data_IF_790449902411
#
_entry.id   IF_790449902411
#
_cell.length_a   1.000
_cell.length_b   1.000
_cell.length_c   1.000
_cell.angle_alpha   90.00
_cell.angle_beta   90.00
_cell.angle_gamma   90.00
#
_symmetry.space_group_name_H-M   'P 1'
#
loop_
_entity.id
_entity.type
_entity.pdbx_description
1 polymer ?
#
# COMPACT_ATOMS: atom_id res chain seq x y z
N UNK A 1 0.63 1.98 -12.12
CA UNK A 1 -0.72 2.80 -10.78
C UNK A 1 -0.81 1.64 -9.38
N UNK A 2 -1.22 0.83 -9.80
CA UNK A 2 -1.44 0.36 -8.57
C UNK A 2 0.02 0.06 -7.59
N UNK A 3 1.34 -0.34 -8.11
CA UNK A 3 2.53 -0.90 -7.32
C UNK A 3 3.06 0.73 -7.00
N UNK A 4 2.73 1.48 -7.67
CA UNK A 4 3.40 3.20 -7.17
C UNK A 4 2.50 3.51 -6.46
N UNK A 5 0.75 3.52 -6.19
CA UNK A 5 0.13 3.80 -4.88
C UNK A 5 0.84 2.94 -3.96
N UNK A 6 0.89 1.75 -3.46
CA UNK A 6 1.82 1.17 -2.63
C UNK A 6 2.94 1.80 -2.03
N UNK A 7 3.67 1.74 -2.90
CA UNK A 7 4.91 2.66 -2.69
C UNK A 7 4.75 3.85 -2.07
N UNK A 8 4.19 4.51 -2.89
CA UNK A 8 4.13 5.98 -2.20
C UNK A 8 3.06 6.01 -0.29
N UNK A 9 1.96 4.90 -0.60
CA UNK A 9 1.38 4.67 0.66
C UNK A 9 2.31 4.42 1.76
N UNK A 10 3.17 3.46 1.27
CA UNK A 10 4.37 2.94 2.37
C UNK A 10 5.36 4.04 2.54
N UNK A 11 5.75 4.75 1.84
CA UNK A 11 7.17 5.79 1.90
C UNK A 11 6.72 7.17 1.69
N UNK A 12 5.64 7.93 1.06
CA UNK A 12 5.68 9.20 1.19
C UNK A 12 4.36 9.42 0.69
N UNK A 13 3.24 9.20 1.59
CA UNK A 13 1.78 9.32 1.15
C UNK A 13 1.05 10.70 1.14
N UNK A 14 2.10 11.80 1.50
CA UNK A 14 1.80 13.30 0.77
C UNK A 14 1.91 13.74 -0.29
N UNK A 15 2.66 12.54 -0.79
CA UNK A 15 3.09 13.02 -2.59
C UNK A 15 1.91 12.60 -3.17
N UNK A 16 0.60 12.17 -2.65
CA UNK A 16 -0.32 11.50 -3.67
C UNK A 16 -1.32 12.65 -3.53
N UNK A 17 -1.07 13.74 -4.67
CA UNK A 17 -2.08 14.88 -4.92
C UNK A 17 -3.19 14.03 -5.90
N UNK A 18 -3.85 15.33 -6.03
CA UNK A 18 -5.36 15.24 -7.25
C UNK A 18 -4.40 14.45 -8.68
N UNK A 19 -3.26 15.31 -9.48
CA UNK A 19 -2.97 14.71 -9.98
C UNK A 19 -2.23 13.41 -10.21
N UNK A 20 -2.29 12.81 -8.62
CA UNK A 20 -2.15 11.34 -9.42
C UNK A 20 -2.87 10.50 -9.01
N UNK A 21 -4.25 10.94 -8.61
CA UNK A 21 -5.49 10.53 -8.51
C UNK A 21 -5.99 10.03 -9.91
N UNK A 22 -5.79 11.05 -10.34
CA UNK A 22 -6.72 11.75 -11.47
C UNK A 22 -5.58 10.54 -12.82
N UNK A 23 -4.46 9.99 -12.33
CA UNK A 23 -3.89 8.98 -13.22
C UNK A 23 -4.26 7.60 -12.82
N UNK A 24 -4.76 7.55 -11.34
CA UNK A 24 -5.05 6.14 -10.85
C UNK A 24 -6.26 5.96 -11.75
N UNK A 25 -7.30 7.18 -11.62
CA UNK A 25 -8.61 6.84 -12.32
C UNK A 25 -8.42 6.68 -13.69
N UNK A 26 -7.68 6.44 -14.79
CA UNK A 26 -7.61 5.83 -16.07
C UNK A 26 -7.45 4.48 -15.85
N UNK A 27 -7.29 3.61 -14.60
CA UNK A 27 -7.42 2.31 -14.51
C UNK A 27 -7.96 1.41 -13.92
N UNK A 28 -8.86 2.35 -12.68
CA UNK A 28 -9.81 1.78 -11.37
C UNK A 28 -10.41 3.20 -11.38
N UNK A 29 -11.84 2.77 -11.07
CA UNK A 29 -12.70 3.59 -10.57
C UNK A 29 -12.89 3.55 -8.88
N UNK A 30 -13.64 4.65 -8.71
CA UNK A 30 -13.38 5.26 -7.37
C UNK A 30 -13.47 4.46 -6.56
N UNK A 31 -14.43 3.16 -6.36
CA UNK A 31 -14.61 2.09 -5.52
C UNK A 31 -13.62 1.00 -5.32
N UNK A 32 -13.00 0.58 -6.69
CA UNK A 32 -11.73 0.34 -6.51
C UNK A 32 -10.35 0.54 -6.33
N UNK A 33 -10.13 2.07 -5.93
CA UNK A 33 -8.97 2.84 -5.68
C UNK A 33 -9.17 2.87 -4.12
N UNK A 34 -10.57 2.79 -3.44
CA UNK A 34 -10.91 2.65 -2.17
C UNK A 34 -10.52 1.84 -1.58
N UNK A 35 -11.43 0.29 -2.38
CA UNK A 35 -10.46 -1.04 -1.88
C UNK A 35 -9.00 -1.47 -1.69
N UNK A 36 -8.60 -0.81 -2.96
CA UNK A 36 -7.12 -0.79 -3.37
C UNK A 36 -6.46 -0.25 -2.09
N UNK A 37 -6.13 0.84 -1.91
CA UNK A 37 -6.25 1.70 -0.57
C UNK A 37 -6.29 0.37 0.97
N UNK A 38 -7.23 0.40 1.04
CA UNK A 38 -7.70 -0.44 2.02
C UNK A 38 -6.52 -1.70 2.40
N UNK A 39 -6.82 -2.35 1.23
CA UNK A 39 -5.72 -3.48 1.19
C UNK A 39 -4.13 -3.56 1.21
N UNK A 40 -3.73 -2.48 0.76
CA UNK A 40 -2.50 -2.20 0.91
C UNK A 40 -2.58 -1.35 2.44
N UNK A 41 -3.21 -0.03 3.11
CA UNK A 41 -2.91 0.02 4.46
C UNK A 41 -3.07 -1.41 5.05
N UNK A 42 -3.75 -2.23 5.10
CA UNK A 42 -4.10 -3.23 6.02
C UNK A 42 -2.54 -3.90 5.97
N UNK A 43 -2.14 -4.01 4.93
CA UNK A 43 -0.52 -5.76 4.31
C UNK A 43 0.59 -4.30 5.10
N UNK A 44 0.97 -2.98 5.19
CA UNK A 44 1.91 -2.22 5.01
C UNK A 44 1.47 -1.88 7.51
N UNK A 45 0.45 -1.83 7.69
CA UNK A 45 0.23 -1.71 9.26
C UNK A 45 0.75 -3.37 9.39
N UNK A 46 0.27 -4.37 9.08
CA UNK A 46 0.21 -5.67 9.45
C UNK A 46 1.72 -5.74 9.30
N UNK A 47 2.72 -5.60 8.26
CA UNK A 47 4.10 -5.96 8.23
C UNK A 47 5.04 -4.89 9.27
N UNK A 48 4.34 -3.41 9.31
CA UNK A 48 5.10 -2.93 10.55
C UNK A 48 5.05 -3.74 11.89
N UNK A 49 3.64 -4.07 12.09
CA UNK A 49 3.35 -4.63 13.41
C UNK A 49 3.72 -5.95 14.18
N UNK A 50 4.18 -6.79 12.82
CA UNK A 50 4.72 -7.92 13.16
C UNK A 50 6.57 -7.83 13.30
N UNK A 51 6.63 -6.46 12.42
CA UNK A 51 8.16 -5.99 12.29
C UNK A 51 8.47 -5.63 14.09
N UNK A 52 7.60 -4.90 13.87
CA UNK A 52 7.75 -4.23 15.85
C UNK A 52 7.77 -5.53 16.85
N UNK A 53 7.36 -6.12 16.50
CA UNK A 53 6.98 -7.25 17.60
C UNK A 53 7.72 -8.38 17.17
N UNK A 54 8.83 -8.57 16.18
CA UNK A 54 9.96 -9.53 16.06
C UNK A 54 9.67 -10.97 15.65
N UNK A 55 8.29 -10.99 14.79
CA UNK A 55 7.49 -12.04 14.53
C UNK A 55 7.54 -12.51 13.11
N UNK A 56 8.06 -12.20 12.28
CA UNK A 56 8.79 -12.54 10.95
C UNK A 56 9.43 -13.52 10.95
N UNK A 57 9.33 -14.62 10.19
CA UNK A 57 9.93 -15.51 10.15
C UNK A 57 11.38 -15.00 9.60
N UNK A 58 12.46 -15.65 11.03
CA UNK A 58 13.91 -15.61 10.98
C UNK A 58 14.71 -16.36 9.70
N UNK A 59 13.78 -17.00 9.19
CA UNK A 59 14.17 -18.50 7.95
C UNK A 59 12.71 -18.67 6.94
N UNK A 60 13.41 -18.87 5.89
CA UNK A 60 12.58 -19.84 5.24
C UNK A 60 13.03 -20.93 5.14
N UNK A 61 11.90 -22.20 5.60
CA UNK A 61 12.37 -23.01 5.45
C UNK A 61 12.90 -23.94 4.40
N UNK A 62 14.17 -24.46 3.68
CA UNK A 62 14.61 -24.72 2.55
C UNK A 62 13.99 -26.35 2.45
#
# INVERSE_FOLDING_TARGET
>A
MALEYADRMALDHHSMDDAFFDCLREHFDDPQIVELGMMIGQFIGFGRLLAALDLEPKFCPT
#
